data_IF_212691032268
#
_entry.id   IF_212691032268
#
_cell.length_a   1.000
_cell.length_b   1.000
_cell.length_c   1.000
_cell.angle_alpha   90.00
_cell.angle_beta   90.00
_cell.angle_gamma   90.00
#
_symmetry.space_group_name_H-M   'P 1'
#
loop_
_entity.id
_entity.type
_entity.pdbx_description
1 polymer ?
#
# COMPACT_ATOMS: atom_id res chain seq x y z
N UNK A 1 7.15 56.77 -12.67
CA UNK A 1 8.08 55.60 -13.32
C UNK A 1 9.93 55.98 -12.13
N UNK A 2 9.98 57.33 -12.23
CA UNK A 2 11.26 57.66 -11.35
C UNK A 2 11.58 57.05 -10.27
N UNK A 3 10.27 57.60 -9.48
CA UNK A 3 9.97 57.46 -8.51
C UNK A 3 9.80 56.16 -7.58
N UNK A 4 9.34 55.08 -8.67
CA UNK A 4 9.03 54.04 -8.45
C UNK A 4 10.15 52.78 -8.38
N UNK A 5 11.05 53.13 -9.11
CA UNK A 5 12.29 52.84 -9.59
C UNK A 5 13.49 53.29 -8.24
N UNK A 6 13.50 53.76 -7.96
CA UNK A 6 14.33 54.96 -6.52
C UNK A 6 13.96 53.94 -5.38
N UNK A 7 12.45 53.34 -5.54
CA UNK A 7 12.12 53.20 -4.27
C UNK A 7 12.33 51.35 -4.05
N UNK A 8 12.22 50.65 -5.50
CA UNK A 8 12.62 49.42 -5.85
C UNK A 8 14.35 49.49 -5.41
N UNK A 9 15.20 50.13 -5.97
CA UNK A 9 16.19 50.12 -5.36
C UNK A 9 16.51 49.84 -4.19
N UNK A 10 16.15 50.91 -3.52
CA UNK A 10 16.25 51.18 -2.30
C UNK A 10 15.82 50.55 -1.15
N UNK A 11 14.62 49.35 -1.45
CA UNK A 11 13.96 48.33 -1.14
C UNK A 11 15.09 46.78 -1.27
N UNK A 12 15.86 46.69 -2.34
CA UNK A 12 16.78 46.00 -2.94
C UNK A 12 18.04 46.09 -1.75
N UNK A 13 18.31 47.14 -1.37
CA UNK A 13 19.38 47.01 -0.58
C UNK A 13 18.89 46.63 0.73
N UNK A 14 17.74 47.08 1.33
CA UNK A 14 17.10 47.07 2.42
C UNK A 14 16.47 45.69 2.60
N UNK A 15 16.67 44.42 2.06
CA UNK A 15 16.02 43.26 1.77
C UNK A 15 17.36 42.54 2.12
N UNK A 16 18.84 43.33 2.04
CA UNK A 16 19.96 42.79 2.62
C UNK A 16 20.36 43.04 3.98
N UNK A 17 19.72 43.94 4.99
CA UNK A 17 20.19 44.60 5.96
C UNK A 17 20.45 43.40 7.02
N UNK A 18 21.50 43.84 7.76
CA UNK A 18 21.68 43.07 9.43
C UNK A 18 20.99 43.11 9.95
N UNK A 19 19.61 44.04 10.12
CA UNK A 19 18.74 44.18 11.29
C UNK A 19 17.40 42.92 10.52
N UNK A 20 17.05 41.80 11.40
CA UNK A 20 16.09 41.29 10.67
C UNK A 20 14.88 42.18 10.54
N UNK A 21 14.35 43.29 11.78
CA UNK A 21 13.22 44.21 11.37
C UNK A 21 13.26 44.97 10.18
N UNK A 22 14.18 45.43 9.41
CA UNK A 22 14.29 46.06 8.50
C UNK A 22 14.36 45.28 7.57
N UNK A 23 15.17 44.12 7.01
CA UNK A 23 14.26 42.87 6.32
C UNK A 23 12.89 42.80 6.00
N UNK A 24 12.08 42.62 7.32
CA UNK A 24 10.80 42.80 7.41
C UNK A 24 10.08 43.24 6.70
N UNK A 25 10.11 44.58 7.02
CA UNK A 25 9.29 45.88 6.39
C UNK A 25 9.84 45.95 4.76
N UNK A 26 11.03 45.39 4.31
CA UNK A 26 11.37 45.30 2.55
C UNK A 26 10.91 44.18 2.33
N UNK A 27 11.06 43.25 3.02
CA UNK A 27 10.32 42.33 2.15
C UNK A 27 8.15 42.39 2.09
N UNK A 28 7.68 42.47 2.66
CA UNK A 28 6.26 43.50 3.58
C UNK A 28 6.07 44.30 2.09
N UNK A 29 6.96 45.37 1.96
CA UNK A 29 6.69 45.95 0.45
C UNK A 29 7.29 45.57 -0.43
N UNK A 30 8.12 44.84 -0.71
CA UNK A 30 8.59 43.90 -1.92
C UNK A 30 7.41 43.13 -2.43
N UNK A 31 7.04 42.49 -1.45
CA UNK A 31 5.32 41.83 -1.64
C UNK A 31 4.37 42.60 -2.17
N UNK A 32 4.15 43.72 -2.01
CA UNK A 32 3.24 44.29 -2.62
C UNK A 32 3.33 44.98 -4.01
N UNK A 33 5.06 44.63 -4.47
CA UNK A 33 5.47 45.12 -5.94
C UNK A 33 5.34 43.68 -6.68
N UNK A 34 4.95 42.62 -6.34
CA UNK A 34 5.50 41.51 -6.67
C UNK A 34 4.95 41.66 -8.08
N UNK A 35 3.72 41.73 -8.57
CA UNK A 35 3.02 41.50 -10.19
C UNK A 35 3.20 42.66 -10.35
N UNK A 36 3.37 43.97 -10.23
CA UNK A 36 3.75 45.31 -10.73
C UNK A 36 5.30 45.29 -12.19
N UNK A 37 6.00 44.16 -11.92
CA UNK A 37 7.07 44.45 -12.46
C UNK A 37 7.83 43.51 -13.17
N UNK A 38 7.97 43.70 -14.37
CA UNK A 38 8.82 42.85 -15.72
C UNK A 38 10.10 43.33 -15.78
N UNK A 39 10.29 44.20 -15.29
CA UNK A 39 11.41 45.00 -15.23
C UNK A 39 13.08 44.17 -14.02
N UNK A 40 13.89 43.87 -14.65
CA UNK A 40 15.15 43.44 -13.66
C UNK A 40 15.82 44.20 -13.43
N UNK A 41 16.49 43.61 -12.05
CA UNK A 41 17.45 44.52 -11.63
C UNK A 41 18.44 44.56 -12.54
N UNK A 42 19.68 45.92 -13.05
CA UNK A 42 20.15 45.76 -13.81
C UNK A 42 21.59 45.39 -12.95
N UNK A 43 21.88 45.31 -11.45
CA UNK A 43 22.85 44.59 -11.17
C UNK A 43 23.14 43.47 -11.11
N UNK A 44 21.82 42.24 -11.09
CA UNK A 44 21.90 41.26 -10.97
C UNK A 44 20.62 40.29 -12.14
N UNK A 45 20.09 41.40 -12.84
CA UNK A 45 18.99 40.66 -13.64
C UNK A 45 18.16 40.08 -13.46
N UNK A 46 17.68 40.41 -12.03
CA UNK A 46 16.95 39.41 -11.35
C UNK A 46 15.65 40.17 -10.73
N UNK A 47 14.35 39.63 -11.41
CA UNK A 47 12.80 40.45 -11.03
C UNK A 47 12.56 40.16 -9.69
N UNK A 48 11.60 41.53 -8.83
CA UNK A 48 11.47 41.23 -7.65
C UNK A 48 10.83 39.77 -7.18
N UNK A 49 10.08 39.36 -7.87
CA UNK A 49 9.71 37.99 -7.57
C UNK A 49 10.60 36.85 -7.16
N UNK A 50 11.80 36.88 -8.22
CA UNK A 50 12.95 35.95 -8.51
C UNK A 50 13.99 36.22 -6.76
N UNK A 51 14.25 37.31 -6.83
CA UNK A 51 14.41 37.57 -5.28
C UNK A 51 13.54 37.80 -3.89
N UNK A 52 12.60 38.01 -4.43
CA UNK A 52 11.60 36.83 -3.12
C UNK A 52 11.88 35.68 -2.84
N UNK A 53 11.68 34.78 -4.16
CA UNK A 53 12.29 33.10 -3.86
C UNK A 53 13.21 33.07 -3.41
N UNK A 54 14.90 33.91 -3.57
CA UNK A 54 15.97 33.75 -3.28
C UNK A 54 15.94 33.72 -1.89
N UNK A 55 15.15 34.83 -1.49
CA UNK A 55 15.08 35.43 0.41
C UNK A 55 14.23 33.81 0.99
N UNK A 56 13.23 33.76 0.39
CA UNK A 56 12.02 32.48 0.70
C UNK A 56 13.21 30.96 1.00
N UNK A 57 14.18 30.73 0.30
CA UNK A 57 14.69 29.34 0.74
C UNK A 57 16.15 30.01 1.47
N UNK A 58 16.53 31.34 1.54
CA UNK A 58 18.14 31.51 1.83
C UNK A 58 17.96 32.00 3.09
N UNK A 59 17.31 32.93 3.52
CA UNK A 59 17.10 34.20 4.65
C UNK A 59 17.30 33.36 6.28
N UNK A 60 18.23 33.23 6.67
CA UNK A 60 18.09 32.79 8.20
C UNK A 60 17.01 32.92 9.47
N UNK A 61 16.18 34.20 9.34
CA UNK A 61 14.77 34.13 9.83
C UNK A 61 13.97 33.88 9.47
N UNK A 62 13.27 33.01 10.29
CA UNK A 62 12.08 32.22 10.09
C UNK A 62 10.92 33.32 9.36
N UNK A 63 11.33 34.22 10.52
CA UNK A 63 9.92 35.51 10.19
C UNK A 63 9.91 36.14 8.72
N UNK A 64 10.89 36.47 8.50
CA UNK A 64 11.09 36.88 6.68
C UNK A 64 10.48 35.79 6.03
N UNK A 65 10.97 34.82 6.04
CA UNK A 65 10.38 34.22 5.11
C UNK A 65 8.76 33.86 5.58
N UNK A 66 8.35 33.74 6.68
CA UNK A 66 6.76 33.90 6.78
C UNK A 66 6.39 34.62 6.65
N UNK A 67 6.97 35.95 6.54
CA UNK A 67 5.90 37.57 5.58
C UNK A 67 5.92 36.86 4.33
N UNK A 68 7.26 36.63 3.46
CA UNK A 68 7.02 35.92 2.22
C UNK A 68 5.84 35.18 1.91
N UNK A 69 5.72 33.95 2.58
CA UNK A 69 4.90 33.14 2.28
C UNK A 69 3.43 33.46 2.68
N UNK A 70 3.24 34.77 3.66
CA UNK A 70 1.82 35.14 3.65
C UNK A 70 1.53 35.98 2.76
N UNK A 71 1.93 36.55 2.17
CA UNK A 71 1.97 37.70 0.61
C UNK A 71 2.39 37.57 -0.42
N UNK A 72 2.96 36.53 -0.63
CA UNK A 72 3.54 35.80 -2.24
C UNK A 72 1.87 35.66 -2.56
N UNK A 73 1.83 35.60 -3.81
CA UNK A 73 0.59 35.25 -4.66
C UNK A 73 0.71 33.78 -5.57
N UNK A 74 0.49 32.71 -5.23
CA UNK A 74 0.62 31.48 -5.53
C UNK A 74 0.68 31.55 -7.10
N UNK A 75 1.00 31.40 -8.01
CA UNK A 75 1.03 31.00 -9.41
C UNK A 75 2.23 30.09 -9.57
N UNK A 76 2.25 29.20 -10.71
CA UNK A 76 2.88 27.98 -11.44
C UNK A 76 4.60 28.85 -10.70
N UNK A 77 5.25 29.69 -11.14
CA UNK A 77 6.35 30.51 -11.07
C UNK A 77 7.15 29.93 -8.89
N UNK A 78 5.70 30.75 -8.42
CA UNK A 78 6.12 31.16 -6.93
C UNK A 78 5.51 28.97 -6.36
N UNK A 79 5.37 28.61 -7.03
CA UNK A 79 4.10 27.44 -6.35
C UNK A 79 5.30 26.35 -6.03
N UNK A 80 6.68 26.05 -6.66
CA UNK A 80 7.75 24.94 -6.80
C UNK A 80 8.33 25.63 -4.98
N UNK A 81 8.82 26.88 -5.24
CA UNK A 81 9.58 27.30 -3.83
C UNK A 81 8.60 27.48 -2.47
N UNK A 82 7.03 27.93 -2.51
CA UNK A 82 5.79 27.74 -1.71
C UNK A 82 5.81 26.35 -1.26
N UNK A 83 5.62 24.85 -1.82
CA UNK A 83 6.25 23.46 -1.42
C UNK A 83 6.78 23.34 -1.12
N UNK A 84 8.43 23.98 -1.40
CA UNK A 84 9.53 23.73 -0.71
C UNK A 84 9.05 24.02 0.91
N UNK A 85 8.66 25.05 1.51
CA UNK A 85 8.69 25.72 2.82
C UNK A 85 7.72 24.79 3.71
N UNK A 86 6.69 23.71 2.58
CA UNK A 86 5.88 22.81 3.85
C UNK A 86 6.98 21.73 4.82
N UNK A 87 8.40 21.89 4.16
CA UNK A 87 9.77 21.38 4.76
C UNK A 87 9.83 22.30 5.81
N UNK A 88 9.83 23.42 5.85
CA UNK A 88 10.79 24.38 6.53
C UNK A 88 11.30 24.21 8.13
N UNK A 89 12.07 24.71 8.26
CA UNK A 89 13.10 24.08 9.71
C UNK A 89 11.63 24.53 10.33
N UNK A 90 11.55 25.99 10.38
CA UNK A 90 10.76 26.28 11.50
C UNK A 90 9.08 26.09 11.37
N UNK A 91 8.07 25.43 12.31
CA UNK A 91 6.90 24.58 12.08
C UNK A 91 6.30 25.77 12.08
N UNK A 92 6.06 27.22 12.21
CA UNK A 92 4.95 28.34 12.18
C UNK A 92 4.88 28.24 10.40
N UNK A 93 6.38 28.22 10.15
CA UNK A 93 6.49 28.41 8.69
C UNK A 93 5.70 26.98 7.92
N UNK A 94 5.63 25.97 8.10
CA UNK A 94 5.25 24.68 7.38
C UNK A 94 3.43 24.92 7.59
N UNK A 95 3.24 25.29 9.16
CA UNK A 95 2.08 25.79 9.12
C UNK A 95 1.66 26.73 8.39
N UNK A 96 1.97 28.02 8.16
CA UNK A 96 1.14 28.71 7.10
C UNK A 96 1.12 28.36 5.98
N UNK A 97 2.05 28.09 5.55
CA UNK A 97 2.04 27.25 4.01
C UNK A 97 0.54 26.73 3.51
N UNK A 98 -0.15 25.92 4.44
CA UNK A 98 -1.40 25.24 4.96
C UNK A 98 -3.01 26.57 4.91
N UNK A 99 -1.98 27.25 5.80
CA UNK A 99 -2.97 28.49 6.10
C UNK A 99 -3.47 29.70 5.14
N UNK A 100 -2.55 29.29 4.15
CA UNK A 100 -2.43 30.57 3.54
C UNK A 100 -2.08 30.24 1.91
N UNK A 101 -0.87 30.51 1.32
CA UNK A 101 -0.57 29.78 0.02
C UNK A 101 -1.90 28.82 -0.66
N UNK A 102 -1.48 27.77 0.27
CA UNK A 102 -2.10 26.59 -0.09
C UNK A 102 -3.77 26.32 -0.33
N UNK A 103 -4.43 27.27 0.70
CA UNK A 103 -5.85 27.56 0.62
C UNK A 103 -6.39 28.47 0.07
N UNK A 104 -5.69 29.71 -0.04
CA UNK A 104 -5.82 30.58 -1.25
C UNK A 104 -5.70 30.56 -2.91
N UNK A 105 -4.71 29.19 -3.08
CA UNK A 105 -5.48 28.82 -4.56
C UNK A 105 -6.53 28.25 -5.17
N UNK A 106 -6.56 29.13 -6.29
CA UNK A 106 -7.97 28.88 -6.82
C UNK A 106 -8.41 27.55 -7.25
N UNK A 107 -7.54 27.15 -7.29
CA UNK A 107 -7.50 25.42 -7.50
C UNK A 107 -6.27 24.66 -6.87
N UNK A 108 -6.23 23.70 -6.06
CA UNK A 108 -5.46 22.83 -5.76
C UNK A 108 -4.90 21.86 -7.02
N UNK A 109 -5.60 21.97 -8.22
CA UNK A 109 -5.32 21.20 -9.46
C UNK A 109 -4.44 22.34 -10.00
N UNK A 110 -3.83 22.82 -9.39
CA UNK A 110 -2.82 24.14 -9.90
C UNK A 110 -1.11 23.18 -10.11
N UNK A 111 -1.46 22.25 -8.58
CA UNK A 111 -0.42 21.98 -8.31
C UNK A 111 0.31 20.49 -9.22
N UNK A 112 1.22 20.42 -9.88
CA UNK A 112 1.56 19.22 -10.13
C UNK A 112 1.12 17.95 -9.35
N UNK A 113 0.63 16.89 -9.84
CA UNK A 113 0.24 15.63 -8.98
C UNK A 113 2.21 15.57 -8.10
N UNK A 114 2.62 15.63 -8.06
CA UNK A 114 3.85 15.41 -7.61
C UNK A 114 4.01 16.42 -6.00
N UNK A 115 3.80 17.55 -6.35
CA UNK A 115 3.47 18.75 -5.60
C UNK A 115 2.53 18.58 -4.69
N UNK A 116 1.11 17.69 -5.33
CA UNK A 116 0.11 17.65 -4.24
C UNK A 116 0.06 16.84 -3.19
N UNK A 117 0.74 15.35 -3.71
CA UNK A 117 1.19 14.30 -3.14
C UNK A 117 1.91 14.24 -2.25
N UNK A 118 2.95 15.73 -2.31
CA UNK A 118 4.08 15.80 -1.30
C UNK A 118 3.30 17.08 0.14
N UNK A 119 2.81 17.68 -0.40
CA UNK A 119 2.20 18.55 0.52
C UNK A 119 1.23 17.79 1.26
N UNK A 120 0.58 17.28 0.84
CA UNK A 120 -0.48 16.11 1.62
C UNK A 120 0.61 15.08 2.34
N UNK A 121 0.97 14.05 1.72
CA UNK A 121 2.39 13.50 2.80
C UNK A 121 3.03 14.08 3.76
N UNK A 122 3.16 15.08 3.62
CA UNK A 122 4.19 16.19 4.85
C UNK A 122 3.54 17.22 5.76
N UNK A 123 2.18 17.35 5.67
CA UNK A 123 1.11 18.22 5.94
C UNK A 123 0.61 17.28 6.81
N UNK A 124 0.21 16.01 6.67
CA UNK A 124 -0.56 15.26 7.36
C UNK A 124 0.43 13.94 8.11
N UNK A 125 1.40 13.46 8.12
CA UNK A 125 2.47 13.51 8.40
C UNK A 125 3.27 14.11 9.73
N UNK A 126 3.06 15.40 9.43
CA UNK A 126 4.01 16.59 10.49
C UNK A 126 4.25 16.32 11.43
N UNK A 127 5.01 16.34 12.49
CA UNK A 127 5.46 15.96 13.92
C UNK A 127 4.73 17.09 14.57
N UNK A 128 4.23 18.18 13.92
CA UNK A 128 3.64 19.04 14.81
C UNK A 128 2.13 18.86 14.54
N UNK A 129 1.10 18.67 15.65
CA UNK A 129 -0.45 18.63 15.57
C UNK A 129 -0.59 19.97 15.30
N UNK A 130 -0.49 21.27 15.02
CA UNK A 130 -0.83 22.26 14.53
C UNK A 130 -0.63 22.29 13.17
N UNK A 131 0.16 21.64 12.42
CA UNK A 131 0.47 21.14 11.32
C UNK A 131 -0.60 20.32 10.57
N UNK A 132 -0.89 19.56 10.98
CA UNK A 132 -1.53 18.78 10.65
C UNK A 132 -3.08 18.96 11.04
N UNK A 133 -3.72 19.74 11.81
CA UNK A 133 -4.64 20.60 12.02
C UNK A 133 -5.25 21.49 11.06
N UNK A 134 -3.89 22.20 10.29
CA UNK A 134 -4.45 23.46 9.36
C UNK A 134 -4.18 22.86 8.22
N UNK A 135 -3.67 21.81 7.67
CA UNK A 135 -4.02 20.86 6.58
C UNK A 135 -5.09 19.73 6.87
N UNK A 136 -6.00 19.44 7.81
CA UNK A 136 -7.11 18.86 7.99
C UNK A 136 -8.24 20.30 7.69
N UNK A 137 -8.13 21.43 8.17
CA UNK A 137 -9.00 22.39 7.46
C UNK A 137 -8.71 22.83 6.47
N UNK A 138 -7.64 22.80 5.75
CA UNK A 138 -7.35 23.96 4.45
C UNK A 138 -8.19 23.08 3.21
N UNK A 139 -8.21 21.26 3.42
CA UNK A 139 -9.36 19.74 2.79
C UNK A 139 -10.60 20.20 3.12
N UNK A 140 -10.96 20.46 4.13
CA UNK A 140 -12.21 19.75 4.54
C UNK A 140 -13.08 21.37 4.77
N UNK A 141 -12.29 22.97 4.22
CA UNK A 141 -12.94 23.85 4.21
C UNK A 141 -12.75 24.89 2.52
N UNK A 142 -11.75 24.24 1.88
CA UNK A 142 -10.84 24.81 0.72
C UNK A 142 -11.14 23.93 -0.55
N UNK A 143 -10.53 22.81 -0.21
CA UNK A 143 -9.97 22.46 -1.48
C UNK A 143 -11.38 21.32 -1.57
N UNK A 144 -12.33 21.22 -0.87
CA UNK A 144 -13.13 20.40 -0.68
C UNK A 144 -14.17 21.04 -2.05
N UNK A 145 -14.42 22.28 -1.96
CA UNK A 145 -15.29 23.20 -2.56
C UNK A 145 -14.62 23.19 -4.04
N UNK A 146 -13.32 23.33 -4.19
CA UNK A 146 -13.04 22.84 -5.59
C UNK A 146 -12.78 21.65 -6.23
N UNK A 147 -13.06 20.64 -5.27
CA UNK A 147 -14.05 19.42 -5.99
C UNK A 147 -15.66 19.34 -5.68
N UNK A 148 -16.31 20.45 -5.76
CA UNK A 148 -17.73 20.49 -5.67
C UNK A 148 -18.42 19.79 -4.73
N UNK A 149 -17.61 20.07 -3.06
CA UNK A 149 -18.43 19.01 -2.60
C UNK A 149 -18.36 17.48 -2.45
N UNK A 150 -17.37 17.17 -3.53
CA UNK A 150 -18.09 15.33 -3.63
C UNK A 150 -16.41 15.18 -3.47
N UNK A 151 -16.45 14.14 -2.08
CA UNK A 151 -15.27 13.46 -2.04
C UNK A 151 -14.92 12.51 -2.74
N UNK A 152 -15.82 11.96 -3.34
CA UNK A 152 -15.47 10.96 -5.25
C UNK A 152 -14.76 11.64 -6.03
N UNK A 153 -14.89 12.62 -6.69
CA UNK A 153 -14.37 13.94 -7.31
C UNK A 153 -13.21 14.44 -6.57
N UNK A 154 -12.89 14.29 -5.22
CA UNK A 154 -11.72 15.08 -4.71
C UNK A 154 -10.34 13.85 -4.64
N UNK A 155 -11.16 12.28 -4.48
CA UNK A 155 -10.20 11.00 -4.31
C UNK A 155 -9.49 11.12 -6.20
N UNK A 156 -10.86 11.03 -6.72
CA UNK A 156 -10.13 11.01 -8.51
C UNK A 156 -8.91 12.27 -8.67
N UNK A 157 -9.49 13.43 -8.14
CA UNK A 157 -8.13 14.13 -8.10
C UNK A 157 -6.99 13.80 -7.86
N UNK A 158 -7.08 12.95 -6.38
CA UNK A 158 -5.56 12.61 -5.76
C UNK A 158 -4.82 11.35 -6.80
N UNK A 159 -5.97 10.75 -7.80
CA UNK A 159 -5.60 9.87 -8.34
C UNK A 159 -4.94 8.59 -7.60
N UNK A 160 -5.96 7.90 -6.60
CA UNK A 160 -5.21 7.10 -5.41
C UNK A 160 -4.75 5.59 -6.24
N UNK A 161 -4.88 5.40 -7.48
CA UNK A 161 -4.57 4.44 -8.01
C UNK A 161 -2.96 4.56 -8.55
N UNK A 162 -2.56 5.58 -8.62
CA UNK A 162 -0.91 5.59 -8.55
C UNK A 162 -0.60 5.08 -7.33
N UNK A 163 0.71 4.53 -7.08
CA UNK A 163 1.47 3.88 -6.81
C UNK A 163 2.01 5.17 -5.03
N UNK A 164 1.31 4.38 -3.74
CA UNK A 164 2.07 5.01 -2.40
C UNK A 164 0.61 6.60 -2.38
N UNK A 165 -0.41 6.35 -3.13
CA UNK A 165 -1.58 7.73 -3.07
C UNK A 165 -2.61 7.10 -2.04
N UNK A 166 -2.61 5.88 -1.75
CA UNK A 166 -3.67 5.59 -1.65
C UNK A 166 -3.41 5.67 -0.25
N UNK A 167 -2.50 5.80 0.88
CA UNK A 167 -2.02 5.64 2.11
C UNK A 167 -2.17 7.23 2.25
N UNK A 168 -1.51 7.83 1.18
CA UNK A 168 -2.39 9.65 1.55
C UNK A 168 -3.63 9.90 1.31
N UNK A 169 -4.33 9.42 0.78
CA UNK A 169 -5.65 9.49 0.96
C UNK A 169 -6.68 8.87 1.76
N UNK A 170 -6.11 7.95 2.80
CA UNK A 170 -7.06 7.21 3.78
C UNK A 170 -6.64 8.38 4.70
N UNK A 171 -5.10 8.81 4.70
CA UNK A 171 -4.85 10.18 6.14
C UNK A 171 -5.72 11.25 5.64
N UNK A 172 -6.00 11.78 4.11
CA UNK A 172 -6.87 12.83 3.73
C UNK A 172 -8.32 12.63 4.71
N UNK A 173 -8.75 11.35 3.65
CA UNK A 173 -10.67 11.36 4.66
C UNK A 173 -10.24 11.15 6.29
N UNK A 174 -9.20 10.53 6.53
CA UNK A 174 -9.25 10.25 8.24
C UNK A 174 -9.28 11.84 8.65
N UNK A 175 -8.50 12.69 7.98
CA UNK A 175 -8.15 14.08 8.96
C UNK A 175 -9.46 14.49 8.39
N UNK A 176 -10.20 14.54 7.12
CA UNK A 176 -11.52 15.47 6.87
C UNK A 176 -12.73 14.89 7.77
N UNK A 177 -12.96 13.70 8.04
CA UNK A 177 -13.89 12.97 8.53
C UNK A 177 -13.73 13.77 10.21
N UNK A 178 -12.75 13.69 10.78
CA UNK A 178 -12.13 14.23 12.42
C UNK A 178 -12.55 15.70 12.41
N UNK A 179 -12.25 16.99 11.28
CA UNK A 179 -12.81 18.36 11.09
C UNK A 179 -14.24 18.68 10.97
N UNK A 180 -14.97 17.35 9.86
CA UNK A 180 -16.06 17.47 9.68
C UNK A 180 -16.64 16.14 9.78
N UNK A 181 -17.13 16.35 11.74
CA UNK A 181 -17.61 15.33 11.98
C UNK A 181 -19.30 15.57 11.98
N UNK A 182 -19.95 16.79 11.43
CA UNK A 182 -21.48 17.41 11.08
C UNK A 182 -21.52 16.35 9.96
N UNK A 183 -20.82 16.18 8.85
CA UNK A 183 -21.85 15.13 7.45
C UNK A 183 -21.19 13.66 8.22
N UNK A 184 -20.63 12.96 9.28
CA UNK A 184 -20.94 11.62 9.61
C UNK A 184 -22.50 10.76 9.56
N UNK A 185 -22.93 11.52 10.09
CA UNK A 185 -24.18 11.26 9.09
C UNK A 185 -25.28 11.17 7.94
N UNK A 186 -24.52 11.74 7.46
CA UNK A 186 -25.17 12.30 5.98
C UNK A 186 -24.56 11.13 5.18
N UNK A 187 -23.81 10.72 5.43
CA UNK A 187 -22.64 9.65 4.34
C UNK A 187 -23.46 8.56 4.56
N UNK A 188 -23.76 7.74 3.55
CA UNK A 188 -24.68 6.70 3.20
C UNK A 188 -24.16 6.16 1.86
N UNK A 189 -24.34 4.50 2.30
CA UNK A 189 -23.83 3.70 1.04
C UNK A 189 -25.33 2.76 0.67
N UNK A 190 -26.24 2.98 0.15
CA UNK A 190 -27.49 2.47 -0.24
C UNK A 190 -26.78 0.90 -1.53
N UNK A 191 -28.27 0.40 -1.78
CA UNK A 191 -27.63 -0.41 -2.38
C UNK A 191 -27.39 -0.14 -3.72
N UNK A 192 -27.67 0.62 -4.57
CA UNK A 192 -27.31 1.24 -5.72
C UNK A 192 -25.99 1.57 -5.85
N UNK A 193 -25.50 2.66 -4.73
CA UNK A 193 -23.80 2.80 -4.22
C UNK A 193 -22.85 1.75 -4.68
N UNK A 194 -23.60 -0.08 -3.69
CA UNK A 194 -23.20 -1.34 -4.00
C UNK A 194 -22.66 -1.74 -5.72
N UNK A 195 -23.48 -1.35 -6.35
CA UNK A 195 -23.67 -1.86 -7.53
C UNK A 195 -22.98 -1.07 -8.88
N UNK A 196 -22.33 0.02 -8.21
CA UNK A 196 -21.80 0.31 -9.40
C UNK A 196 -20.99 1.34 -8.61
N UNK A 197 -19.97 0.43 -8.07
CA UNK A 197 -18.91 1.11 -7.40
C UNK A 197 -17.36 1.48 -8.30
N UNK A 198 -17.19 2.54 -8.16
CA UNK A 198 -15.82 2.98 -8.96
C UNK A 198 -14.45 2.19 -7.67
N UNK A 199 -13.25 2.57 -8.05
CA UNK A 199 -11.96 2.43 -7.33
C UNK A 199 -12.16 3.84 -5.96
N UNK A 200 -12.55 5.17 -6.15
CA UNK A 200 -12.66 5.80 -5.64
C UNK A 200 -13.74 5.49 -4.26
N UNK A 201 -14.96 5.40 -4.82
CA UNK A 201 -16.23 5.06 -4.21
C UNK A 201 -16.11 4.10 -2.88
N UNK A 202 -15.09 2.92 -3.83
CA UNK A 202 -14.99 1.80 -2.29
C UNK A 202 -13.74 2.01 -1.57
N UNK A 203 -13.17 2.81 -2.12
CA UNK A 203 -12.35 3.39 -1.19
C UNK A 203 -12.74 4.21 -0.21
N UNK A 204 -13.56 5.02 -0.58
CA UNK A 204 -14.28 6.28 0.48
C UNK A 204 -15.22 5.35 1.38
N UNK A 205 -16.18 4.14 0.88
CA UNK A 205 -16.64 3.51 1.82
C UNK A 205 -15.74 2.80 3.26
N UNK A 206 -14.46 1.93 2.17
CA UNK A 206 -14.07 1.09 3.27
C UNK A 206 -13.11 1.89 4.22
N UNK A 207 -12.79 3.11 4.14
CA UNK A 207 -11.92 4.25 5.20
C UNK A 207 -12.79 4.87 5.92
N UNK A 208 -14.32 5.24 5.25
CA UNK A 208 -15.14 5.19 6.56
C UNK A 208 -15.65 4.17 7.11
N UNK A 209 -15.76 3.21 6.76
CA UNK A 209 -16.09 2.16 8.24
C UNK A 209 -14.78 2.10 8.82
N UNK A 210 -14.05 2.09 8.27
CA UNK A 210 -12.81 1.61 9.28
C UNK A 210 -12.74 2.94 9.98
N UNK A 211 -12.82 4.24 9.22
CA UNK A 211 -12.88 6.06 10.82
C UNK A 211 -13.65 5.26 11.70
N UNK A 212 -14.87 4.93 11.36
CA UNK A 212 -16.16 4.57 12.60
C UNK A 212 -15.58 4.02 13.53
N UNK A 213 -15.32 1.97 13.07
CA UNK A 213 -14.54 1.32 14.12
C UNK A 213 -13.59 2.06 14.97
N UNK A 214 -12.56 3.21 14.26
CA UNK A 214 -11.49 3.40 15.33
C UNK A 214 -12.36 4.67 16.72
N UNK A 215 -14.18 4.17 16.16
CA UNK A 215 -14.54 5.55 16.94
C UNK A 215 -15.73 5.05 18.09
N UNK A 216 -15.23 4.40 18.74
CA UNK A 216 -16.23 3.39 20.35
C UNK A 216 -18.09 4.16 20.10
N UNK A 217 -18.22 5.44 19.90
CA UNK A 217 -19.13 6.21 20.06
C UNK A 217 -19.99 6.59 18.91
N UNK A 218 -19.97 5.31 17.91
CA UNK A 218 -20.28 5.24 16.44
C UNK A 218 -20.79 4.12 16.11
N UNK A 219 -21.11 3.48 16.82
CA UNK A 219 -21.12 1.38 16.51
C UNK A 219 -22.61 1.88 16.06
N UNK A 220 -23.89 2.25 16.61
CA UNK A 220 -24.81 2.96 15.98
C UNK A 220 -24.44 2.87 14.53
N UNK A 221 -23.74 4.10 13.90
CA UNK A 221 -23.74 4.34 13.26
C UNK A 221 -23.15 3.22 11.97
N UNK A 222 -22.14 2.93 12.40
CA UNK A 222 -20.98 1.61 11.82
C UNK A 222 -22.21 0.52 11.30
N UNK A 223 -22.95 -0.31 12.47
CA UNK A 223 -23.97 -1.12 11.99
C UNK A 223 -24.78 -0.01 10.87
N UNK A 224 -25.49 0.72 10.26
CA UNK A 224 -26.04 1.36 9.69
C UNK A 224 -25.94 0.87 8.21
N UNK A 225 -24.02 1.39 8.17
CA UNK A 225 -23.36 1.61 6.88
C UNK A 225 -22.71 -0.04 6.31
N UNK A 226 -22.47 -0.87 7.61
CA UNK A 226 -22.04 -1.91 6.63
C UNK A 226 -22.60 -2.53 5.89
N UNK A 227 -22.70 -3.15 5.04
CA UNK A 227 -23.04 -3.89 3.76
C UNK A 227 -23.58 -5.43 4.72
N UNK A 228 -24.33 -6.14 4.39
CA UNK A 228 -24.75 -7.29 4.13
C UNK A 228 -23.85 -8.44 3.72
N UNK A 229 -23.26 -9.48 4.63
CA UNK A 229 -22.41 -10.63 4.24
C UNK A 229 -22.84 -10.95 2.69
N UNK A 230 -23.88 -11.28 2.94
CA UNK A 230 -24.25 -12.42 1.14
C UNK A 230 -23.98 -11.11 -0.17
N UNK A 231 -24.65 -9.86 0.24
CA UNK A 231 -24.62 -8.86 -0.46
C UNK A 231 -23.09 -8.42 -1.18
N UNK A 232 -22.69 -8.09 -0.02
CA UNK A 232 -20.98 -7.93 -0.15
C UNK A 232 -20.52 -9.21 -1.11
N UNK A 233 -20.70 -10.16 -0.39
CA UNK A 233 -20.27 -11.41 -1.60
C UNK A 233 -20.10 -11.54 -2.45
N UNK A 234 -21.47 -11.01 -3.03
CA UNK A 234 -22.81 -10.72 -4.42
C UNK A 234 -21.70 -9.78 -5.17
N UNK A 235 -20.81 -8.90 -4.52
CA UNK A 235 -20.34 -7.81 -4.86
C UNK A 235 -19.01 -7.78 -5.55
N UNK A 236 -18.43 -8.65 -4.30
CA UNK A 236 -16.70 -8.98 -4.84
C UNK A 236 -17.15 -10.19 -6.18
N UNK A 237 -17.95 -11.40 -5.93
CA UNK A 237 -18.33 -12.59 -7.03
C UNK A 237 -18.03 -11.04 -8.43
N UNK A 238 -19.12 -10.73 -8.24
CA UNK A 238 -19.32 -9.78 -9.58
C UNK A 238 -18.29 -8.99 -9.81
N UNK A 239 -17.21 -8.01 -9.50
CA UNK A 239 -16.24 -7.75 -9.65
C UNK A 239 -14.97 -8.47 -9.98
N UNK A 240 -15.03 -10.19 -9.50
CA UNK A 240 -13.82 -10.78 -9.65
C UNK A 240 -14.14 -10.98 -11.05
N UNK A 241 -15.35 -11.84 -11.52
CA UNK A 241 -15.82 -12.02 -12.83
C UNK A 241 -15.53 -10.87 -14.07
N UNK A 242 -15.81 -9.36 -13.53
CA UNK A 242 -15.40 -8.21 -14.57
C UNK A 242 -14.18 -7.95 -14.63
N UNK A 243 -12.93 -8.47 -13.88
CA UNK A 243 -11.67 -8.73 -13.82
C UNK A 243 -11.00 -9.65 -14.74
N UNK A 244 -11.72 -11.29 -14.67
CA UNK A 244 -11.30 -12.09 -15.32
C UNK A 244 -11.88 -11.63 -17.01
N UNK A 245 -12.88 -10.80 -17.28
CA UNK A 245 -13.04 -11.05 -18.28
C UNK A 245 -12.46 -8.98 -19.16
N UNK A 246 -12.18 -8.25 -18.47
CA UNK A 246 -11.20 -6.96 -18.69
C UNK A 246 -10.04 -6.76 -19.35
N UNK A 247 -9.82 -5.82 -20.35
CA UNK A 247 -8.98 -5.61 -20.92
C UNK A 247 -7.52 -5.55 -19.99
N UNK A 248 -6.44 -5.65 -20.09
CA UNK A 248 -5.49 -5.63 -19.31
C UNK A 248 -4.92 -4.10 -19.09
N UNK A 249 -5.76 -3.41 -19.82
CA UNK A 249 -5.58 -1.72 -19.20
C UNK A 249 -6.97 -1.50 -18.29
N UNK A 250 -7.84 -1.81 -17.91
CA UNK A 250 -9.39 -1.60 -16.88
C UNK A 250 -8.63 -2.85 -15.86
N UNK A 251 -8.01 -3.68 -16.00
CA UNK A 251 -7.51 -4.68 -14.72
C UNK A 251 -6.76 -4.04 -13.69
N UNK A 252 -6.47 -3.02 -13.57
CA UNK A 252 -6.40 -2.15 -12.38
C UNK A 252 -6.74 -1.51 -11.70
N UNK A 253 -8.47 -1.32 -12.24
CA UNK A 253 -9.13 -0.42 -11.75
C UNK A 253 -9.65 -1.54 -10.82
N UNK A 254 -10.11 -3.22 -11.66
CA UNK A 254 -10.73 -4.05 -10.92
C UNK A 254 -9.90 -5.21 -10.12
N UNK A 255 -8.70 -4.82 -9.53
CA UNK A 255 -7.94 -5.03 -8.36
C UNK A 255 -7.72 -4.27 -8.08
N UNK A 256 -7.92 -2.78 -7.99
CA UNK A 256 -7.94 -2.40 -6.31
C UNK A 256 -9.20 -2.59 -6.00
N UNK A 257 -10.55 -2.47 -6.43
CA UNK A 257 -11.92 -2.25 -6.26
C UNK A 257 -11.41 -3.99 -5.50
N UNK A 258 -11.20 -4.92 -5.57
CA UNK A 258 -11.79 -5.93 -5.62
C UNK A 258 -10.19 -6.27 -4.06
N UNK A 259 -8.88 -5.57 -3.80
CA UNK A 259 -8.67 -5.22 -2.66
C UNK A 259 -9.25 -4.67 -2.18
N UNK A 260 -9.92 -3.60 -2.40
CA UNK A 260 -10.78 -2.91 -0.82
C UNK A 260 -12.52 -3.63 -0.94
N UNK A 261 -12.73 -4.65 -1.32
CA UNK A 261 -14.19 -5.39 -1.26
C UNK A 261 -13.57 -6.06 -0.40
N UNK A 262 -12.26 -6.84 -0.17
CA UNK A 262 -11.52 -7.68 0.68
C UNK A 262 -11.33 -7.43 1.82
N UNK A 263 -11.05 -6.44 2.03
CA UNK A 263 -10.52 -5.16 3.08
C UNK A 263 -12.37 -5.30 3.80
N UNK A 264 -13.09 -4.58 3.66
CA UNK A 264 -14.53 -4.12 3.64
C UNK A 264 -14.46 -5.87 4.40
N UNK A 265 -14.40 -6.87 4.04
CA UNK A 265 -14.88 -8.15 4.35
C UNK A 265 -14.15 -8.32 5.79
N UNK A 266 -12.99 -7.32 6.34
CA UNK A 266 -12.76 -7.88 7.39
C UNK A 266 -13.28 -7.12 8.21
N UNK A 267 -13.90 -6.61 8.42
CA UNK A 267 -14.84 -5.39 9.24
C UNK A 267 -16.12 -5.85 9.35
N UNK A 268 -16.97 -7.03 8.41
CA UNK A 268 -17.87 -7.44 8.77
C UNK A 268 -18.35 -8.71 10.07
N UNK A 269 -19.65 -8.64 10.05
CA UNK A 269 -19.89 -9.71 11.26
C UNK A 269 -20.22 -11.41 10.45
N UNK A 270 -19.08 -12.36 10.65
CA UNK A 270 -19.36 -13.46 10.23
C UNK A 270 -20.71 -14.65 11.47
N UNK A 271 -21.04 -14.28 12.20
CA UNK A 271 -22.28 -14.86 13.05
C UNK A 271 -22.96 -15.92 12.40
N UNK A 272 -23.69 -14.91 11.19
CA UNK A 272 -25.01 -15.72 9.75
C UNK A 272 -23.62 -16.34 9.33
N UNK A 273 -24.17 -17.69 9.36
CA UNK A 273 -23.25 -19.23 8.49
C UNK A 273 -24.11 -19.36 7.39
N UNK A 274 -25.14 -18.04 6.82
CA UNK A 274 -25.45 -18.33 5.26
C UNK A 274 -24.37 -17.17 4.67
N UNK A 275 -24.04 -16.80 5.08
CA UNK A 275 -23.35 -15.26 4.48
C UNK A 275 -21.48 -16.05 4.99
N UNK A 276 -21.03 -16.42 6.32
CA UNK A 276 -19.97 -16.86 5.86
C UNK A 276 -19.55 -17.81 4.75
N UNK A 277 -20.76 -18.72 4.86
CA UNK A 277 -20.38 -20.14 3.89
C UNK A 277 -20.06 -19.33 2.41
N UNK A 278 -20.67 -18.20 1.98
CA UNK A 278 -20.99 -18.00 0.97
C UNK A 278 -19.64 -17.45 0.42
N UNK A 279 -19.07 -16.35 1.61
CA UNK A 279 -17.58 -15.68 1.44
C UNK A 279 -16.86 -17.24 1.34
N UNK A 280 -17.11 -18.03 2.14
CA UNK A 280 -15.76 -19.23 2.44
C UNK A 280 -15.89 -19.93 0.64
N UNK A 281 -16.70 -20.19 0.18
CA UNK A 281 -17.09 -20.68 -1.19
C UNK A 281 -17.09 -19.67 -2.15
N UNK A 282 -16.71 -18.60 -2.51
CA UNK A 282 -16.46 -17.41 -3.30
C UNK A 282 -14.67 -17.65 -2.79
N UNK A 283 -14.17 -17.18 -1.94
CA UNK A 283 -12.84 -17.15 -1.77
C UNK A 283 -11.72 -18.64 -2.24
N UNK A 284 -12.45 -19.74 -1.93
CA UNK A 284 -12.13 -20.72 -2.79
C UNK A 284 -12.46 -20.91 -3.85
N UNK A 285 -13.35 -20.77 -4.75
CA UNK A 285 -13.15 -20.39 -6.20
C UNK A 285 -12.07 -19.59 -6.54
N UNK A 286 -11.93 -18.19 -6.07
CA UNK A 286 -10.86 -17.17 -6.24
C UNK A 286 -9.57 -17.85 -6.83
N UNK A 287 -9.14 -18.36 -5.05
CA UNK A 287 -7.83 -19.43 -4.91
C UNK A 287 -7.56 -20.30 -5.63
N UNK A 288 -8.49 -20.98 -6.62
CA UNK A 288 -8.12 -21.94 -7.89
C UNK A 288 -7.95 -21.33 -8.98
N UNK A 289 -8.24 -20.08 -8.91
CA UNK A 289 -8.47 -19.27 -10.31
C UNK A 289 -6.51 -19.24 -10.73
N UNK A 290 -6.08 -19.21 -11.73
CA UNK A 290 -4.73 -19.05 -12.32
C UNK A 290 -3.90 -17.27 -11.88
N UNK A 291 -5.37 -16.44 -12.18
CA UNK A 291 -5.12 -14.97 -12.56
C UNK A 291 -5.02 -14.43 -11.37
N UNK A 292 -5.11 -15.04 -10.16
CA UNK A 292 -4.56 -14.27 -8.69
C UNK A 292 -3.60 -13.35 -8.42
N UNK A 293 -3.61 -12.22 -8.34
CA UNK A 293 -2.84 -11.33 -8.05
C UNK A 293 -1.75 -11.94 -6.67
N UNK A 294 -0.88 -11.15 -6.17
CA UNK A 294 -0.32 -11.33 -4.99
C UNK A 294 -0.65 -10.80 -3.90
N UNK A 295 -1.39 -9.77 -3.50
CA UNK A 295 -2.05 -8.49 -3.49
C UNK A 295 -3.86 -9.47 -2.76
N UNK A 296 -4.39 -10.14 -3.65
CA UNK A 296 -5.39 -10.38 -3.57
C UNK A 296 -5.19 -11.66 -2.72
N UNK A 297 -4.05 -13.02 -2.97
CA UNK A 297 -4.00 -13.80 -2.22
C UNK A 297 -3.91 -13.79 -0.62
N UNK A 298 -2.97 -12.62 -0.47
CA UNK A 298 -2.15 -12.30 0.49
C UNK A 298 -4.07 -12.01 1.73
N UNK A 299 -4.76 -10.90 1.24
CA UNK A 299 -6.24 -10.70 1.78
C UNK A 299 -7.27 -11.67 1.98
N UNK A 300 -7.10 -12.52 1.07
CA UNK A 300 -8.38 -13.99 0.75
C UNK A 300 -7.56 -14.89 2.03
N UNK A 301 -6.41 -15.00 1.84
CA UNK A 301 -6.07 -15.96 3.24
C UNK A 301 -5.92 -15.00 4.66
N UNK A 302 -5.53 -14.32 4.94
CA UNK A 302 -6.47 -13.37 6.33
C UNK A 302 -7.77 -13.59 6.31
N UNK A 303 -8.63 -13.46 5.35
CA UNK A 303 -9.97 -13.53 5.32
C UNK A 303 -10.24 -15.45 5.88
N UNK A 304 -9.70 -15.80 5.06
CA UNK A 304 -9.59 -17.29 5.76
C UNK A 304 -9.47 -17.48 7.13
N UNK A 305 -8.23 -16.95 7.52
CA UNK A 305 -8.17 -16.68 8.91
C UNK A 305 -9.30 -16.39 10.32
N UNK A 306 -9.89 -15.24 9.44
CA UNK A 306 -11.39 -14.57 10.34
C UNK A 306 -12.15 -15.13 9.94
N UNK A 307 -12.64 -15.63 9.52
CA UNK A 307 -13.99 -16.84 8.91
C UNK A 307 -13.86 -18.40 9.84
N UNK A 308 -12.66 -18.75 9.98
CA UNK A 308 -12.32 -20.05 10.24
C UNK A 308 -12.56 -20.05 11.79
N UNK A 309 -13.05 -21.45 12.07
CA UNK A 309 -13.87 -21.39 13.57
C UNK A 309 -12.60 -21.81 14.68
N UNK A 310 -11.06 -22.35 14.23
CA UNK A 310 -10.03 -21.88 15.18
C UNK A 310 -9.10 -22.15 14.09
N UNK A 311 -7.71 -22.16 14.62
CA UNK A 311 -6.26 -22.01 13.81
C UNK A 311 -6.12 -23.59 12.95
N UNK A 312 -6.35 -24.80 13.70
CA UNK A 312 -6.47 -26.09 13.13
C UNK A 312 -7.58 -26.08 11.61
N UNK A 313 -8.74 -25.50 12.02
CA UNK A 313 -9.77 -25.46 10.62
C UNK A 313 -9.38 -24.61 9.95
N UNK A 314 -8.33 -23.66 10.13
CA UNK A 314 -7.75 -22.86 8.80
C UNK A 314 -6.74 -23.66 8.09
N UNK A 315 -5.96 -24.09 9.01
CA UNK A 315 -4.61 -24.74 8.56
C UNK A 315 -4.97 -25.98 7.41
N UNK A 316 -6.31 -26.93 8.04
CA UNK A 316 -6.37 -27.76 6.87
C UNK A 316 -7.12 -27.52 6.19
N UNK A 317 -8.11 -26.41 5.83
CA UNK A 317 -8.83 -25.72 4.89
C UNK A 317 -7.46 -24.77 4.07
N UNK A 318 -6.96 -24.57 4.31
CA UNK A 318 -5.55 -24.25 3.34
C UNK A 318 -4.86 -25.50 2.82
N UNK A 319 -4.21 -26.42 3.38
CA UNK A 319 -3.93 -27.92 2.72
C UNK A 319 -4.92 -28.24 1.55
N UNK A 320 -6.33 -28.31 2.60
CA UNK A 320 -7.53 -29.21 1.24
C UNK A 320 -7.38 -28.05 0.08
N UNK A 321 -6.96 -26.68 0.28
CA UNK A 321 -7.10 -26.25 -0.97
C UNK A 321 -6.06 -26.28 -1.99
N UNK A 322 -4.74 -26.30 -0.87
CA UNK A 322 -3.67 -26.75 -1.87
C UNK A 322 -3.62 -27.74 -2.64
N UNK A 323 -4.01 -29.19 -1.56
CA UNK A 323 -4.22 -30.05 -2.21
C UNK A 323 -5.04 -30.62 -3.60
N UNK A 324 -6.46 -29.83 -3.67
CA UNK A 324 -7.39 -29.56 -4.92
C UNK A 324 -6.46 -29.07 -6.06
N UNK A 325 -5.64 -27.94 -5.89
CA UNK A 325 -5.30 -26.93 -6.78
C UNK A 325 -4.14 -28.08 -7.42
N UNK A 326 -3.53 -28.71 -6.59
CA UNK A 326 -2.48 -29.93 -7.50
C UNK A 326 -3.13 -31.06 -8.01
N UNK A 327 -4.06 -31.58 -7.80
CA UNK A 327 -5.15 -32.45 -8.16
C UNK A 327 -5.78 -31.99 -9.68
N UNK A 328 -6.18 -30.84 -9.34
CA UNK A 328 -6.87 -30.26 -10.41
C UNK A 328 -6.09 -29.57 -11.99
N UNK A 329 -4.70 -29.74 -11.53
CA UNK A 329 -3.80 -29.79 -12.53
C UNK A 329 -2.76 -30.54 -13.05
N UNK A 330 -2.69 -31.63 -11.91
CA UNK A 330 -2.23 -32.95 -12.46
C UNK A 330 -2.71 -34.14 -12.39
N UNK A 331 -4.03 -34.18 -12.61
CA UNK A 331 -4.71 -35.06 -12.93
C UNK A 331 -4.12 -36.88 -12.94
N UNK A 332 -3.08 -36.77 -13.57
CA UNK A 332 -2.17 -38.07 -13.99
C UNK A 332 -1.03 -38.72 -12.99
N UNK A 333 -0.84 -37.77 -12.10
CA UNK A 333 0.35 -38.35 -11.17
C UNK A 333 -0.27 -39.63 -10.44
N UNK A 334 -1.22 -39.00 -10.25
CA UNK A 334 -2.23 -40.33 -9.09
C UNK A 334 -2.59 -41.72 -9.64
N UNK A 335 -1.99 -41.84 -10.84
CA UNK A 335 -2.18 -43.31 -12.18
C UNK A 335 -1.21 -44.19 -12.42
N UNK A 336 0.32 -43.23 -12.28
CA UNK A 336 1.46 -43.87 -12.60
C UNK A 336 1.39 -44.66 -11.56
N UNK A 337 1.16 -44.81 -10.28
CA UNK A 337 1.70 -45.51 -9.18
C UNK A 337 1.51 -46.80 -9.04
N UNK A 338 0.04 -47.34 -10.46
CA UNK A 338 -0.51 -48.52 -10.44
C UNK A 338 -0.14 -49.09 -11.36
N UNK A 339 0.46 -48.76 -12.14
CA UNK A 339 0.09 -49.58 -13.50
C UNK A 339 1.84 -49.91 -14.07
N UNK A 340 3.24 -49.85 -12.56
CA UNK A 340 4.29 -50.46 -12.90
C UNK A 340 4.98 -51.61 -12.93
N UNK A 341 3.78 -52.85 -13.58
CA UNK A 341 4.27 -53.98 -13.87
C UNK A 341 3.63 -54.49 -15.15
N UNK A 342 4.44 -54.74 -16.20
CA UNK A 342 4.11 -55.55 -17.62
C UNK A 342 3.68 -55.08 -18.44
N UNK A 343 4.39 -55.31 -19.76
CA UNK A 343 5.24 -55.59 -20.15
C UNK A 343 6.05 -54.64 -21.46
N UNK A 344 7.59 -55.69 -21.36
CA UNK A 344 8.51 -55.49 -22.59
C UNK A 344 8.14 -55.60 -23.88
N UNK A 345 7.81 -55.13 -25.16
CA UNK A 345 8.15 -55.44 -26.16
C UNK A 345 8.59 -54.51 -27.24
N UNK A 346 10.02 -53.59 -27.34
CA UNK A 346 10.62 -53.47 -28.66
C UNK A 346 9.41 -52.94 -29.71
N UNK A 347 9.54 -51.63 -30.32
CA UNK A 347 9.82 -51.80 -31.96
C UNK A 347 10.47 -49.52 -31.52
N UNK A 348 11.23 -49.54 -32.75
CA UNK A 348 11.87 -48.07 -33.48
C UNK A 348 11.00 -46.64 -33.62
N UNK A 349 11.65 -45.60 -33.59
CA UNK A 349 11.05 -44.82 -33.79
C UNK A 349 11.40 -43.39 -33.47
N UNK A 350 12.20 -42.83 -33.78
CA UNK A 350 12.56 -41.15 -33.21
C UNK A 350 11.75 -40.27 -33.25
N UNK A 351 11.33 -39.80 -32.41
CA UNK A 351 10.76 -38.24 -32.67
C UNK A 351 11.23 -37.70 -31.31
N UNK A 352 11.81 -36.65 -31.49
CA UNK A 352 12.34 -35.90 -30.17
C UNK A 352 10.89 -35.23 -29.20
N UNK A 353 11.49 -35.46 -27.96
CA UNK A 353 9.99 -35.05 -27.21
C UNK A 353 10.47 -33.55 -26.53
N UNK A 354 11.84 -32.85 -26.86
CA UNK A 354 12.10 -31.52 -26.72
C UNK A 354 11.24 -30.73 -25.97
N UNK A 355 10.10 -30.46 -27.06
CA UNK A 355 9.54 -28.68 -27.44
C UNK A 355 7.96 -29.27 -26.94
N UNK A 356 7.78 -30.44 -26.08
CA UNK A 356 6.40 -30.54 -25.56
C UNK A 356 6.78 -30.59 -23.75
N UNK A 357 8.00 -31.13 -23.75
CA UNK A 357 7.98 -31.46 -22.15
C UNK A 357 8.35 -29.42 -21.47
N UNK A 358 9.28 -29.03 -22.43
CA UNK A 358 9.57 -27.62 -21.57
C UNK A 358 7.71 -26.82 -21.60
N UNK A 359 6.93 -26.89 -22.12
CA UNK A 359 5.64 -26.23 -21.76
C UNK A 359 4.99 -26.87 -20.71
N UNK A 360 5.00 -27.95 -20.40
CA UNK A 360 4.50 -28.66 -19.68
C UNK A 360 5.10 -28.67 -17.85
N UNK A 361 6.41 -28.03 -18.58
CA UNK A 361 7.06 -27.84 -16.91
C UNK A 361 6.76 -26.51 -16.75
N UNK A 362 6.76 -25.60 -17.27
CA UNK A 362 6.97 -24.20 -16.85
C UNK A 362 5.13 -24.20 -16.04
N UNK A 363 4.14 -24.88 -16.85
CA UNK A 363 2.84 -24.92 -15.89
C UNK A 363 2.87 -25.92 -14.82
N UNK A 364 3.63 -26.45 -14.75
CA UNK A 364 3.74 -27.28 -13.44
C UNK A 364 4.86 -25.89 -12.78
N UNK A 365 5.31 -25.59 -12.75
CA UNK A 365 6.45 -24.67 -11.63
C UNK A 365 5.30 -23.57 -11.26
N UNK A 366 4.96 -23.11 -12.23
CA UNK A 366 3.38 -21.80 -11.91
C UNK A 366 2.21 -22.77 -11.02
N UNK A 367 2.11 -23.83 -10.89
CA UNK A 367 1.14 -24.44 -10.34
C UNK A 367 1.84 -24.45 -8.92
N UNK A 368 2.70 -24.94 -8.94
CA UNK A 368 4.08 -25.24 -7.76
C UNK A 368 4.12 -23.76 -6.99
N UNK A 369 4.23 -22.64 -8.08
CA UNK A 369 4.40 -21.20 -7.00
C UNK A 369 3.53 -20.71 -6.35
N UNK A 370 2.20 -21.44 -7.27
CA UNK A 370 0.62 -21.28 -6.63
C UNK A 370 0.52 -21.49 -5.41
N UNK A 371 1.03 -22.89 -5.14
CA UNK A 371 0.53 -23.48 -3.99
C UNK A 371 1.54 -23.08 -2.90
N UNK A 372 3.02 -22.71 -3.21
CA UNK A 372 4.00 -22.22 -2.03
C UNK A 372 3.46 -21.39 -1.92
N UNK A 373 2.74 -19.79 -2.44
CA UNK A 373 2.32 -18.55 -2.27
C UNK A 373 1.35 -18.76 -1.52
N UNK A 374 0.02 -19.97 -1.36
CA UNK A 374 -0.89 -19.79 -0.72
C UNK A 374 0.09 -20.20 1.07
N UNK A 375 0.54 -21.60 0.73
CA UNK A 375 1.36 -21.88 1.90
C UNK A 375 2.40 -20.89 2.81
N UNK A 376 2.97 -20.10 2.08
CA UNK A 376 3.54 -19.05 2.47
C UNK A 376 2.65 -17.94 3.44
N UNK A 377 1.81 -17.52 2.66
CA UNK A 377 0.43 -16.69 2.86
C UNK A 377 -0.11 -17.31 4.79
N UNK A 378 -0.37 -18.85 4.43
CA UNK A 378 -0.96 -19.42 5.61
C UNK A 378 0.08 -19.93 6.56
N UNK A 379 0.83 -20.27 5.99
CA UNK A 379 1.83 -20.45 7.45
C UNK A 379 2.60 -19.09 8.21
N UNK A 380 1.82 -17.68 7.34
CA UNK A 380 2.39 -16.30 7.92
C UNK A 380 0.96 -16.09 8.87
N UNK A 381 0.03 -16.49 8.89
CA UNK A 381 -0.74 -16.34 9.61
C UNK A 381 -1.39 -17.38 10.65
N UNK A 382 -0.61 -17.88 11.05
CA UNK A 382 -0.19 -19.43 11.89
C UNK A 382 0.95 -19.09 12.93
N UNK A 383 0.14 -19.49 14.62
CA UNK A 383 0.80 -19.65 15.60
C UNK A 383 1.14 -20.92 16.32
N UNK A 384 0.49 -22.26 16.21
CA UNK A 384 0.49 -23.13 16.35
C UNK A 384 1.42 -24.03 16.45
N UNK A 385 2.05 -24.69 17.49
CA UNK A 385 3.24 -25.27 17.37
C UNK A 385 3.52 -26.56 16.10
N UNK A 386 4.35 -26.84 15.27
CA UNK A 386 4.62 -27.74 14.08
C UNK A 386 4.35 -28.45 14.62
N UNK A 387 4.06 -29.41 15.83
CA UNK A 387 4.08 -30.52 16.47
C UNK A 387 3.31 -31.20 16.66
N UNK A 388 2.05 -30.26 16.98
CA UNK A 388 0.58 -30.36 17.01
C UNK A 388 0.02 -30.73 16.00
N UNK A 389 0.14 -30.31 14.85
CA UNK A 389 -0.57 -29.97 13.46
C UNK A 389 0.16 -31.23 12.45
N UNK A 390 -0.27 -32.40 12.42
CA UNK A 390 0.13 -33.13 11.66
C UNK A 390 0.07 -33.57 10.38
N UNK A 391 -1.13 -32.23 9.81
CA UNK A 391 -1.05 -32.00 8.20
C UNK A 391 -0.12 -31.35 8.16
N UNK A 392 1.08 -30.26 9.03
CA UNK A 392 1.83 -29.52 8.22
C UNK A 392 3.04 -30.35 7.62
N UNK A 393 3.53 -31.53 8.48
CA UNK A 393 4.79 -32.35 8.21
C UNK A 393 3.95 -32.86 6.55
N UNK A 394 3.14 -33.06 6.51
CA UNK A 394 2.67 -33.95 4.96
C UNK A 394 3.10 -32.50 4.16
N UNK A 395 2.39 -31.37 4.33
CA UNK A 395 3.14 -29.89 3.31
C UNK A 395 4.54 -29.85 3.33
N UNK A 396 4.78 -29.99 4.28
CA UNK A 396 6.49 -29.99 4.51
C UNK A 396 7.51 -30.72 3.76
N UNK A 397 7.12 -31.95 3.44
CA UNK A 397 7.52 -33.25 2.61
C UNK A 397 7.38 -33.06 1.09
N UNK A 398 6.01 -32.89 1.25
CA UNK A 398 5.77 -32.82 -0.07
C UNK A 398 5.91 -31.51 -1.49
N UNK A 399 5.54 -30.88 -0.53
CA UNK A 399 5.21 -29.29 -1.23
C UNK A 399 7.03 -28.68 -1.23
N UNK A 400 7.20 -28.09 0.27
CA UNK A 400 7.92 -27.41 0.56
C UNK A 400 9.57 -27.42 0.74
N UNK A 401 9.95 -29.24 0.85
CA UNK A 401 11.34 -29.58 0.48
C UNK A 401 11.72 -29.61 -0.67
N UNK A 402 10.44 -29.96 -1.65
CA UNK A 402 11.07 -30.48 -3.19
C UNK A 402 10.97 -29.03 -3.37
N UNK A 403 10.67 -27.73 -3.29
CA UNK A 403 10.84 -26.07 -3.77
C UNK A 403 11.85 -25.79 -3.25
N UNK A 404 12.78 -25.99 -2.26
CA UNK A 404 14.13 -25.98 -1.62
C UNK A 404 14.76 -26.50 -2.38
N UNK A 405 14.78 -27.59 -3.53
CA UNK A 405 16.11 -28.20 -4.06
C UNK A 405 15.84 -27.85 -5.45
N UNK A 406 14.61 -27.23 -5.69
CA UNK A 406 14.18 -26.71 -7.08
C UNK A 406 15.61 -26.13 -7.36
N UNK A 407 15.91 -26.50 -9.39
CA UNK A 407 16.29 -25.99 -9.95
C UNK A 407 16.22 -24.61 -10.30
N UNK A 408 14.70 -23.90 -10.62
CA UNK A 408 13.96 -22.80 -10.46
C UNK A 408 14.26 -21.63 -9.10
N UNK A 409 14.76 -20.82 -9.28
CA UNK A 409 15.28 -19.78 -8.54
C UNK A 409 14.11 -19.43 -7.60
N UNK A 410 13.27 -18.81 -8.57
CA UNK A 410 11.76 -18.54 -7.62
C UNK A 410 11.26 -19.41 -6.43
N UNK A 411 11.02 -20.76 -7.13
CA UNK A 411 10.14 -21.36 -6.26
C UNK A 411 11.44 -21.88 -5.27
N UNK A 412 12.69 -21.95 -5.46
CA UNK A 412 13.72 -22.11 -4.30
C UNK A 412 13.64 -20.78 -3.09
N UNK A 413 13.38 -19.95 -3.71
CA UNK A 413 13.30 -18.50 -3.36
C UNK A 413 11.81 -18.91 -1.74
N UNK A 414 10.87 -19.21 -2.51
CA UNK A 414 9.65 -19.18 -1.96
C UNK A 414 9.33 -20.10 -1.18
N UNK A 415 9.95 -21.63 -1.58
CA UNK A 415 9.89 -22.89 -0.62
C UNK A 415 11.10 -22.70 0.53
N UNK A 416 12.21 -21.72 0.24
CA UNK A 416 13.23 -21.56 1.62
C UNK A 416 12.41 -20.48 2.35
N UNK A 417 11.49 -19.59 2.30
CA UNK A 417 10.77 -18.70 3.01
C UNK A 417 9.85 -19.44 3.52
N UNK A 418 9.17 -20.62 2.90
CA UNK A 418 7.76 -21.29 3.51
C UNK A 418 8.59 -22.64 4.85
N UNK A 419 10.14 -22.87 4.46
CA UNK A 419 10.70 -23.35 5.51
C UNK A 419 10.93 -22.46 6.64
N UNK A 420 11.46 -21.56 6.43
CA UNK A 420 11.73 -19.92 7.10
C UNK A 420 10.78 -20.30 8.39
N UNK A 421 9.42 -20.07 7.72
CA UNK A 421 7.91 -19.96 8.46
C UNK A 421 8.01 -21.22 9.58
N UNK A 422 8.01 -22.31 8.54
CA UNK A 422 7.80 -23.93 9.14
C UNK A 422 8.89 -23.58 10.78
N UNK A 423 10.33 -23.37 10.56
CA UNK A 423 11.30 -22.91 11.53
C UNK A 423 10.96 -21.69 12.88
N UNK A 424 9.94 -20.89 12.72
CA UNK A 424 9.26 -20.20 13.32
C UNK A 424 8.44 -20.20 14.41
N UNK A 425 7.68 -21.63 14.45
CA UNK A 425 6.68 -22.95 14.76
C UNK A 425 7.55 -23.70 15.55
N UNK A 426 8.74 -24.36 14.93
CA UNK A 426 9.58 -25.45 15.76
C UNK A 426 10.70 -25.10 15.99
N UNK A 427 11.35 -25.60 17.15
CA UNK A 427 12.43 -25.45 17.54
C UNK A 427 13.51 -26.33 17.04
N UNK A 428 13.05 -27.15 16.99
CA UNK A 428 14.23 -28.71 16.53
C UNK A 428 14.52 -28.24 15.15
N UNK A 429 12.83 -28.15 14.81
CA UNK A 429 13.06 -28.13 12.78
C UNK A 429 14.25 -26.84 12.79
N UNK A 430 14.07 -25.72 13.13
CA UNK A 430 14.90 -24.43 13.37
C UNK A 430 16.35 -24.83 13.86
N UNK A 431 16.74 -25.73 14.72
CA UNK A 431 18.12 -26.28 15.05
C UNK A 431 18.57 -27.44 13.98
N UNK A 432 17.92 -28.11 13.33
CA UNK A 432 18.53 -28.71 12.18
C UNK A 432 18.73 -28.10 10.87
N UNK A 433 18.06 -27.21 10.37
CA UNK A 433 17.63 -26.21 9.16
C UNK A 433 18.81 -24.96 9.00
N UNK A 434 19.59 -24.75 10.12
CA UNK A 434 20.21 -23.41 10.41
C UNK A 434 21.56 -23.55 9.20
N UNK A 435 21.89 -24.45 9.23
CA UNK A 435 23.23 -24.71 8.63
C UNK A 435 22.88 -24.61 7.04
N UNK A 436 21.49 -24.99 6.69
CA UNK A 436 21.31 -25.06 5.20
C UNK A 436 20.76 -23.17 5.04
N UNK A 437 20.34 -22.56 5.96
CA UNK A 437 20.43 -20.98 6.29
C UNK A 437 21.77 -20.45 5.90
N UNK A 438 22.61 -21.06 6.79
CA UNK A 438 23.94 -20.06 6.35
C UNK A 438 24.89 -20.30 5.43
N UNK A 439 24.08 -21.91 4.50
CA UNK A 439 25.02 -22.02 3.46
C UNK A 439 24.20 -20.98 2.41
N UNK A 440 22.73 -20.73 2.22
CA UNK A 440 22.17 -20.12 1.02
C UNK A 440 22.75 -18.45 1.49
N UNK A 441 22.99 -18.09 3.10
CA UNK A 441 24.14 -16.73 3.06
C UNK A 441 25.29 -16.65 2.35
N UNK A 442 25.98 -17.70 2.16
CA UNK A 442 27.57 -17.61 1.90
C UNK A 442 27.46 -17.83 0.62
N UNK A 443 26.43 -18.77 -0.02
CA UNK A 443 26.72 -19.20 -1.72
C UNK A 443 25.23 -18.53 -2.86
N UNK A 444 24.19 -18.18 -2.06
CA UNK A 444 23.46 -17.92 -2.49
C UNK A 444 23.54 -16.70 -3.90
N UNK A 445 22.77 -16.26 -4.67
CA UNK A 445 22.72 -15.02 -5.09
C UNK A 445 21.62 -13.77 -4.25
N UNK A 446 21.41 -12.54 -4.59
CA UNK A 446 21.34 -11.37 -3.49
C UNK A 446 20.02 -11.98 -2.81
N UNK A 447 18.89 -12.20 -3.41
CA UNK A 447 17.85 -12.20 -3.35
C UNK A 447 17.65 -13.34 -1.95
N UNK A 448 18.40 -14.32 -2.48
CA UNK A 448 18.22 -15.58 -1.41
C UNK A 448 18.62 -15.20 -0.13
N UNK A 449 20.24 -14.27 -0.56
CA UNK A 449 21.02 -13.99 0.67
C UNK A 449 20.24 -12.90 1.89
N UNK A 450 19.09 -12.39 1.18
CA UNK A 450 18.29 -11.20 1.77
C UNK A 450 17.55 -12.54 2.59
N UNK A 451 16.76 -13.04 1.48
CA UNK A 451 15.74 -14.11 2.73
C UNK A 451 16.43 -14.58 3.60
N UNK A 452 17.58 -15.55 3.73
CA UNK A 452 18.31 -16.65 4.23
C UNK A 452 18.47 -15.42 5.84
N UNK A 453 18.85 -14.43 5.39
CA UNK A 453 19.49 -13.56 6.66
C UNK A 453 18.08 -13.20 7.15
N UNK A 454 16.99 -12.46 6.58
CA UNK A 454 16.06 -11.87 7.74
C UNK A 454 15.15 -13.34 8.42
N UNK A 455 14.98 -14.75 7.93
CA UNK A 455 14.77 -16.15 8.30
C UNK A 455 15.92 -16.11 9.60
N UNK A 456 17.02 -16.22 9.49
CA UNK A 456 18.28 -16.18 10.75
C UNK A 456 17.73 -15.45 11.68
N UNK A 457 17.62 -14.06 11.05
CA UNK A 457 17.30 -13.22 12.14
C UNK A 457 15.99 -12.60 13.17
N UNK A 458 14.84 -13.67 12.38
CA UNK A 458 13.57 -14.15 13.02
C UNK A 458 13.35 -15.38 13.75
N UNK A 459 14.16 -16.55 13.55
CA UNK A 459 14.47 -17.47 14.16
C UNK A 459 16.05 -17.05 15.17
N UNK A 460 16.73 -16.06 15.20
CA UNK A 460 17.34 -15.69 16.60
C UNK A 460 16.51 -15.39 17.75
N UNK A 461 15.52 -13.75 16.95
CA UNK A 461 14.39 -13.44 17.98
C UNK A 461 13.55 -14.20 18.32
N UNK A 462 13.13 -15.33 18.13
CA UNK A 462 12.36 -16.40 18.59
C UNK A 462 12.51 -17.02 19.77
N UNK A 463 13.94 -17.60 19.19
CA UNK A 463 14.61 -18.66 20.19
C UNK A 463 15.72 -18.25 20.71
N UNK A 464 16.22 -17.15 20.29
CA UNK A 464 17.89 -16.66 21.34
C UNK A 464 18.71 -17.55 20.48
N UNK A 465 20.38 -16.90 20.16
CA UNK A 465 20.79 -17.17 19.48
C UNK A 465 21.71 -18.78 19.68
N UNK A 466 21.80 -18.47 21.17
CA UNK A 466 22.22 -19.58 21.68
C UNK A 466 21.32 -21.11 21.49
N UNK A 467 20.47 -21.19 21.50
CA UNK A 467 19.43 -22.32 21.10
C UNK A 467 19.14 -22.78 19.56
N UNK A 468 19.22 -21.55 18.88
CA UNK A 468 19.80 -21.53 17.14
C UNK A 468 20.75 -22.17 16.97
N UNK A 469 21.93 -21.70 17.35
CA UNK A 469 23.16 -22.07 17.17
C UNK A 469 24.15 -23.24 17.78
N UNK A 470 23.45 -24.13 18.34
CA UNK A 470 23.35 -25.53 19.16
C UNK A 470 24.07 -26.65 18.20
N UNK A 471 23.27 -26.82 17.23
CA UNK A 471 23.38 -28.05 16.48
C UNK A 471 24.58 -27.96 15.33
N UNK A 472 25.59 -25.97 15.32
CA UNK A 472 26.48 -25.49 14.42
C UNK A 472 28.12 -25.82 14.91
N UNK A 473 28.14 -26.95 16.20
CA UNK A 473 29.47 -27.71 16.11
C UNK A 473 29.72 -28.69 15.71
N UNK A 474 30.18 -28.25 14.57
CA UNK A 474 31.69 -28.69 14.05
C UNK A 474 32.00 -28.03 12.18
#
# INVERSE_FOLDING_TARGET
EDLYQDLKIALFERIKDKDSSVRIQAATALCRLQNADIDVDPTDGKTILQKLMWILQNDSNAEIRRVILFNIDPNQDTLPYIVERARDVDPINRRVVYLKPLSDLQDFRLLSFQQRSNVLKWGLNDRDPLVRKAVGKMLSTKWIKQASNNLIEFLERLEILKSGVADIAESVLNAFFAERMDIIKEITFDAEFWKHLTPESIFLAKVFINFLQTKNHLDERLEDVLPEVTDHANNLEYYWEMYQSASDEDKPEYEFIISQLLETCMCLDYADEVGRRKVFELLRSILKSFDIISDHLTRIIRLFRLISSDERDFTRTMIEIISDIQELFNPFEGLEESSAKKIRLDDGGSSSPERTNALSDTTDNDIRFKCLSICRSMLENSQESFNKNSNLYGLLNDLIVPAVQNADTNLRGIGLHCLGLCCTLDRELAQHNISLFIHCIKCGHDELKIRALMILFDLIMTYGLQTVTAHLED
#
